data_IF_512397436751
#
_entry.id   IF_512397436751
#
_cell.length_a   1.000
_cell.length_b   1.000
_cell.length_c   1.000
_cell.angle_alpha   90.00
_cell.angle_beta   90.00
_cell.angle_gamma   90.00
#
_symmetry.space_group_name_H-M   'P 1'
#
loop_
_entity.id
_entity.type
_entity.pdbx_description
1 polymer ?
#
# COMPACT_ATOMS: atom_id res chain seq x y z
N UNK A 1 -3.90 2.37 15.39
CA UNK A 1 -2.54 2.91 15.83
C UNK A 1 -1.62 2.82 15.48
N UNK A 2 -0.28 3.96 15.40
CA UNK A 2 0.93 3.84 14.97
C UNK A 2 1.60 3.31 15.93
N UNK A 3 2.76 2.36 15.81
CA UNK A 3 3.85 1.47 16.34
C UNK A 3 4.81 2.48 16.79
N UNK A 4 5.12 3.02 17.70
CA UNK A 4 6.03 3.34 18.32
C UNK A 4 7.49 2.53 18.32
N UNK A 5 8.73 3.00 17.63
CA UNK A 5 9.80 1.90 17.70
C UNK A 5 10.58 2.70 18.13
N UNK A 6 11.72 1.56 18.39
CA UNK A 6 12.84 2.29 18.82
C UNK A 6 14.07 2.77 17.53
N UNK A 7 13.54 2.47 16.46
CA UNK A 7 13.81 2.70 15.12
C UNK A 7 12.86 3.02 14.00
N UNK A 8 12.96 4.80 13.92
CA UNK A 8 11.45 5.32 13.14
C UNK A 8 11.80 4.68 11.49
N UNK A 9 10.43 4.11 11.33
CA UNK A 9 10.91 4.22 10.13
C UNK A 9 10.62 5.49 9.17
N UNK A 10 11.49 5.67 7.89
CA UNK A 10 10.92 6.60 7.57
C UNK A 10 9.68 7.34 7.16
N UNK A 11 9.07 7.00 7.12
CA UNK A 11 7.52 6.94 6.44
C UNK A 11 6.65 6.31 7.21
N UNK A 12 5.01 6.59 7.80
CA UNK A 12 4.14 6.07 8.02
C UNK A 12 4.37 4.39 8.41
N UNK A 13 4.09 3.45 9.02
CA UNK A 13 3.85 2.25 9.24
C UNK A 13 2.87 2.41 10.23
N UNK A 14 1.66 1.62 9.68
CA UNK A 14 0.47 1.13 10.65
C UNK A 14 0.06 0.22 10.39
N UNK A 15 -0.81 -0.41 11.44
CA UNK A 15 -1.10 -2.01 11.27
C UNK A 15 -2.55 -1.76 10.99
N UNK A 16 -2.92 -3.12 10.20
CA UNK A 16 -4.37 -2.93 9.77
C UNK A 16 -5.60 -3.11 11.06
N UNK A 17 -6.80 -3.08 11.66
CA UNK A 17 -7.23 -3.84 12.71
C UNK A 17 -7.38 -4.66 12.95
N UNK A 18 -7.51 -5.88 13.64
CA UNK A 18 -7.66 -7.69 13.91
C UNK A 18 -8.69 -8.38 12.82
N UNK A 19 -9.62 -6.82 12.48
CA UNK A 19 -10.88 -7.68 11.46
C UNK A 19 -9.95 -8.03 10.41
N UNK A 20 -9.14 -7.40 9.60
CA UNK A 20 -8.47 -7.15 8.75
C UNK A 20 -9.26 -6.48 7.72
N UNK A 21 -9.69 -5.22 8.32
CA UNK A 21 -10.67 -4.70 6.86
C UNK A 21 -9.86 -3.51 6.10
N UNK A 22 -8.55 -3.19 6.62
CA UNK A 22 -7.88 -2.62 4.94
C UNK A 22 -7.68 -3.77 4.10
N UNK A 23 -7.11 -4.66 4.64
CA UNK A 23 -7.09 -5.88 3.85
C UNK A 23 -7.99 -6.41 2.88
N UNK A 24 -9.63 -6.10 3.46
CA UNK A 24 -10.43 -6.72 3.25
C UNK A 24 -10.73 -5.78 1.79
N UNK A 25 -11.23 -4.13 2.40
CA UNK A 25 -11.44 -2.88 1.32
C UNK A 25 -10.96 -2.82 0.04
N UNK A 26 -9.29 -3.26 0.37
CA UNK A 26 -8.40 -2.96 -0.81
C UNK A 26 -8.09 -4.74 -1.45
N UNK A 27 -8.69 -5.06 -0.92
CA UNK A 27 -8.42 -6.83 -1.51
C UNK A 27 -6.61 -6.73 -1.35
N UNK A 28 -6.01 -6.23 -0.42
CA UNK A 28 -4.67 -6.25 -0.97
C UNK A 28 -3.95 -7.92 -0.17
N UNK A 29 -4.89 -8.63 -0.14
CA UNK A 29 -4.09 -9.99 0.10
C UNK A 29 -3.01 -10.77 -1.11
N UNK A 30 -2.41 -11.21 -1.18
CA UNK A 30 -1.31 -11.40 -0.09
C UNK A 30 -0.20 -10.36 -0.43
N UNK A 31 0.04 -9.14 -1.03
CA UNK A 31 0.44 -7.98 -1.20
C UNK A 31 -0.15 -6.90 -2.38
N UNK A 32 -0.19 -6.13 -1.94
CA UNK A 32 -1.07 -5.25 -3.01
C UNK A 32 -0.11 -3.51 -2.93
N UNK A 33 0.14 -2.89 -3.93
CA UNK A 33 0.39 -1.29 -4.15
C UNK A 33 -0.80 -0.53 -4.53
N UNK A 34 -1.10 0.66 -4.01
CA UNK A 34 -1.86 1.84 -4.23
C UNK A 34 -1.41 2.83 -4.85
N UNK A 35 -1.18 3.78 -5.14
CA UNK A 35 -1.63 5.30 -5.45
C UNK A 35 -2.78 5.41 -5.46
N UNK A 36 -2.74 6.65 -4.08
CA UNK A 36 -4.26 7.53 -3.56
C UNK A 36 -3.98 8.78 -3.97
N UNK A 37 -4.48 9.54 -5.02
CA UNK A 37 -4.37 10.83 -4.75
C UNK A 37 -5.85 11.90 -4.72
N UNK A 38 -5.60 12.62 -3.82
CA UNK A 38 -7.36 13.57 -3.72
C UNK A 38 -8.27 12.51 -3.67
N UNK A 39 -8.17 11.32 -2.62
CA UNK A 39 -9.09 10.37 -2.37
C UNK A 39 -9.29 9.15 -3.07
N UNK A 40 -8.91 9.70 -4.54
CA UNK A 40 -9.23 8.18 -5.53
C UNK A 40 -8.15 7.80 -6.03
N UNK A 41 -8.03 6.04 -5.75
CA UNK A 41 -6.94 5.14 -6.60
C UNK A 41 -6.98 5.83 -7.73
N UNK A 42 -5.82 6.09 -7.57
CA UNK A 42 -5.08 6.31 -9.32
C UNK A 42 -4.01 5.44 -10.29
N UNK A 43 -3.93 4.52 -9.09
CA UNK A 43 -3.46 3.15 -9.50
C UNK A 43 -3.51 2.01 -8.78
N UNK A 44 -3.86 0.72 -8.97
CA UNK A 44 -3.51 -0.56 -7.80
C UNK A 44 -2.88 -1.30 -8.97
N UNK A 45 -2.17 -2.06 -8.16
CA UNK A 45 -0.90 -3.18 -8.62
C UNK A 45 -2.28 -4.75 -8.84
N UNK A 46 -1.32 -5.10 -9.79
CA UNK A 46 -2.21 -6.58 -10.12
C UNK A 46 -1.82 -7.48 -8.74
N UNK A 47 -2.48 -8.72 -8.91
CA UNK A 47 -2.85 -9.89 -7.92
C UNK A 47 -1.62 -10.50 -7.58
N UNK A 48 -0.66 -10.19 -6.16
CA UNK A 48 -0.44 -10.63 -5.16
C UNK A 48 -0.31 -12.42 -5.47
N UNK A 49 1.17 -13.24 -5.35
CA UNK A 49 2.69 -12.61 -5.39
C UNK A 49 3.11 -12.32 -6.74
N UNK A 50 1.69 -12.86 -7.67
CA UNK A 50 2.63 -12.86 -9.05
C UNK A 50 2.72 -11.67 -10.02
N UNK A 51 2.11 -10.54 -9.61
CA UNK A 51 1.94 -9.48 -9.97
C UNK A 51 2.66 -8.89 -9.68
N UNK A 52 3.87 -9.05 -8.86
CA UNK A 52 4.86 -8.24 -7.94
C UNK A 52 5.82 -6.91 -9.00
N UNK A 53 5.33 -6.08 -9.22
CA UNK A 53 6.57 -4.64 -9.92
C UNK A 53 6.76 -3.91 -8.96
N UNK A 54 7.87 -3.54 -9.06
CA UNK A 54 8.67 -2.68 -7.63
C UNK A 54 8.96 -1.47 -8.10
N UNK A 55 8.84 -1.18 -9.86
CA UNK A 55 8.68 -0.26 -10.25
C UNK A 55 7.58 0.65 -11.05
N UNK A 56 6.30 -0.36 -11.10
CA UNK A 56 5.07 0.66 -11.48
C UNK A 56 4.79 1.56 -10.81
N UNK A 57 4.79 1.76 -8.94
CA UNK A 57 4.43 2.97 -8.31
C UNK A 57 5.65 4.06 -9.09
N UNK A 58 7.01 3.56 -9.08
CA UNK A 58 7.85 4.79 -9.60
C UNK A 58 7.73 5.02 -11.24
N UNK A 59 7.07 4.47 -12.22
CA UNK A 59 6.37 4.98 -13.27
C UNK A 59 5.12 6.01 -13.32
N UNK A 60 4.01 5.65 -12.28
CA UNK A 60 3.26 6.81 -12.15
C UNK A 60 3.75 8.03 -11.56
N UNK A 61 4.32 7.75 -10.74
CA UNK A 61 5.14 8.80 -9.28
C UNK A 61 5.83 9.90 -10.37
N UNK A 62 6.13 9.58 -11.78
CA UNK A 62 7.00 10.33 -12.73
C UNK A 62 5.93 11.04 -13.24
N UNK A 63 4.42 10.79 -13.71
CA UNK A 63 3.61 11.30 -14.52
C UNK A 63 2.84 11.91 -13.70
N UNK A 64 3.09 12.38 -12.36
CA UNK A 64 2.05 13.27 -11.62
C UNK A 64 2.80 14.26 -11.14
#
# INVERSE_FOLDING_TARGET
>A
MMLERDYPAPFPVVVDTMKNDARRQYGAYPERRFVVKDGVIIYAGGVGPLSFDPLAVRRILLTL
#
